data_IF_870615215902
#
_entry.id   IF_870615215902
#
_cell.length_a   1.000
_cell.length_b   1.000
_cell.length_c   1.000
_cell.angle_alpha   90.00
_cell.angle_beta   90.00
_cell.angle_gamma   90.00
#
_symmetry.space_group_name_H-M   'P 1'
#
loop_
_entity.id
_entity.type
_entity.pdbx_description
1 polymer ?
#
# COMPACT_ATOMS: atom_id res chain seq x y z
N UNK A 1 -19.23 -14.65 -20.44
CA UNK A 1 -17.93 -15.55 -19.72
C UNK A 1 -17.00 -14.70 -20.35
N UNK A 2 -16.27 -13.51 -19.70
CA UNK A 2 -14.80 -13.39 -19.58
C UNK A 2 -13.73 -14.21 -18.98
N UNK A 3 -13.49 -15.18 -19.62
CA UNK A 3 -12.17 -15.50 -18.66
C UNK A 3 -10.94 -14.62 -18.77
N UNK A 4 -10.85 -14.00 -17.93
CA UNK A 4 -9.67 -13.32 -17.37
C UNK A 4 -8.96 -14.12 -17.02
N UNK A 5 -8.17 -14.78 -17.48
CA UNK A 5 -6.77 -14.99 -16.92
C UNK A 5 -6.17 -14.45 -15.69
N UNK A 6 -5.82 -14.87 -14.74
CA UNK A 6 -5.05 -14.54 -13.51
C UNK A 6 -3.68 -13.65 -14.04
N UNK A 7 -3.33 -12.63 -14.00
CA UNK A 7 -2.19 -11.95 -14.44
C UNK A 7 -0.91 -13.21 -13.92
N UNK A 8 -0.23 -13.95 -15.05
CA UNK A 8 0.95 -14.73 -14.70
C UNK A 8 1.97 -13.69 -13.59
N UNK A 9 2.18 -13.47 -12.56
CA UNK A 9 2.74 -13.21 -11.43
C UNK A 9 4.21 -14.07 -11.92
N UNK A 10 5.13 -13.89 -12.75
CA UNK A 10 6.20 -14.82 -13.30
C UNK A 10 6.96 -14.65 -12.43
N UNK A 11 6.30 -16.19 -11.34
CA UNK A 11 6.81 -16.77 -10.59
C UNK A 11 7.68 -17.54 -10.23
N UNK A 12 8.78 -17.46 -10.82
CA UNK A 12 9.49 -18.60 -10.41
C UNK A 12 10.66 -18.61 -9.49
N UNK A 13 11.69 -17.60 -10.17
CA UNK A 13 12.85 -18.22 -9.02
C UNK A 13 12.78 -17.41 -7.44
N UNK A 14 12.50 -16.13 -7.51
CA UNK A 14 12.48 -15.49 -6.25
C UNK A 14 11.53 -15.40 -5.08
N UNK A 15 10.05 -16.23 -5.24
CA UNK A 15 9.12 -17.08 -4.64
C UNK A 15 9.59 -18.15 -4.38
N UNK A 16 10.32 -19.37 -5.16
CA UNK A 16 11.22 -20.40 -4.48
C UNK A 16 12.00 -19.98 -3.80
N UNK A 17 12.86 -19.14 -3.90
CA UNK A 17 13.97 -18.67 -2.82
C UNK A 17 13.27 -18.12 -1.45
N UNK A 18 12.22 -17.46 -1.82
CA UNK A 18 11.37 -16.92 -0.34
C UNK A 18 10.69 -17.90 0.36
N UNK A 19 10.07 -19.10 -0.29
CA UNK A 19 9.75 -20.11 0.41
C UNK A 19 10.69 -21.13 1.03
N UNK A 20 12.23 -21.32 0.29
CA UNK A 20 13.35 -21.42 0.75
C UNK A 20 13.16 -21.42 2.12
N UNK A 21 13.91 -20.11 2.46
CA UNK A 21 13.83 -19.28 3.04
C UNK A 21 13.73 -19.36 4.53
N UNK A 22 11.53 -19.44 3.77
CA UNK A 22 10.72 -19.81 4.98
C UNK A 22 10.85 -21.04 5.58
N UNK A 23 10.78 -21.91 5.03
CA UNK A 23 11.34 -22.96 4.92
C UNK A 23 12.68 -23.66 6.28
N UNK A 24 13.78 -22.62 6.12
CA UNK A 24 14.87 -23.16 6.49
C UNK A 24 14.46 -22.24 8.16
N UNK A 25 13.81 -21.32 8.42
CA UNK A 25 13.41 -20.31 9.12
C UNK A 25 12.42 -21.26 9.87
N UNK A 26 11.29 -22.07 9.85
CA UNK A 26 10.51 -22.57 10.38
C UNK A 26 11.11 -24.39 11.11
N UNK A 27 12.26 -24.68 10.37
CA UNK A 27 13.65 -25.34 10.71
C UNK A 27 14.03 -25.01 12.60
N UNK A 28 14.32 -23.87 12.27
CA UNK A 28 15.19 -23.30 13.21
C UNK A 28 14.06 -23.35 14.38
N UNK A 29 12.89 -22.45 14.48
CA UNK A 29 12.43 -21.99 15.27
C UNK A 29 11.04 -21.52 14.77
N UNK A 30 9.46 -21.62 15.42
CA UNK A 30 8.47 -20.96 15.02
C UNK A 30 8.85 -19.78 15.18
N UNK A 31 9.16 -19.09 15.96
CA UNK A 31 9.88 -17.35 16.55
C UNK A 31 10.52 -17.20 15.28
N UNK A 32 11.72 -17.73 14.68
CA UNK A 32 12.55 -17.23 13.35
C UNK A 32 11.63 -17.08 12.37
N UNK A 33 10.63 -17.91 12.00
CA UNK A 33 9.73 -17.92 11.04
C UNK A 33 8.37 -16.56 11.29
N UNK A 34 8.27 -16.58 12.23
CA UNK A 34 7.34 -15.24 12.73
C UNK A 34 7.96 -14.23 12.37
N UNK A 35 9.41 -14.01 12.80
CA UNK A 35 10.25 -12.28 12.60
C UNK A 35 10.83 -12.22 11.00
N UNK A 36 10.57 -13.52 10.66
CA UNK A 36 10.97 -13.49 9.15
C UNK A 36 9.69 -13.11 8.11
N UNK A 37 8.72 -13.32 8.30
CA UNK A 37 7.40 -13.00 8.25
C UNK A 37 7.09 -11.68 8.30
N UNK A 38 7.18 -11.09 9.57
CA UNK A 38 7.10 -9.80 10.21
C UNK A 38 7.92 -8.57 9.32
N UNK A 39 9.53 -9.39 8.73
CA UNK A 39 10.45 -8.69 8.62
C UNK A 39 9.71 -7.86 7.05
N UNK A 40 9.96 -9.52 6.30
CA UNK A 40 9.06 -9.75 4.72
C UNK A 40 8.23 -8.46 4.47
N UNK A 41 6.84 -8.97 5.59
CA UNK A 41 5.33 -7.55 4.93
C UNK A 41 5.79 -6.75 5.54
N UNK A 42 6.57 -6.54 6.32
CA UNK A 42 6.77 -4.76 6.49
C UNK A 42 8.02 -4.44 5.69
N UNK A 43 8.64 -4.87 4.67
CA UNK A 43 9.19 -4.30 3.70
C UNK A 43 9.18 -4.15 2.52
N UNK A 44 8.29 -3.13 1.61
CA UNK A 44 7.95 -3.10 0.60
C UNK A 44 8.94 -3.49 -0.25
N UNK A 45 8.75 -4.10 -1.69
CA UNK A 45 9.82 -4.02 -2.48
C UNK A 45 9.52 -3.03 -3.09
N UNK A 46 10.53 -2.95 -3.54
CA UNK A 46 10.77 -1.30 -4.53
C UNK A 46 11.39 -2.24 -5.71
N UNK A 47 10.78 -1.09 -7.63
CA UNK A 47 10.99 -1.80 -8.59
C UNK A 47 11.32 -0.45 -9.43
N UNK A 48 12.39 -0.77 -10.49
CA UNK A 48 12.82 0.43 -11.33
C UNK A 48 11.00 1.04 -11.87
N UNK A 49 11.23 1.95 -11.95
CA UNK A 49 9.91 2.93 -13.05
C UNK A 49 9.79 2.88 -13.60
N UNK A 50 8.98 2.37 -14.76
CA UNK A 50 9.16 1.95 -15.83
C UNK A 50 8.98 3.36 -16.80
N UNK A 51 9.64 3.78 -18.14
CA UNK A 51 9.15 4.85 -19.02
C UNK A 51 7.86 5.75 -19.26
N UNK A 52 6.73 4.26 -19.00
CA UNK A 52 5.55 5.34 -19.27
C UNK A 52 5.27 5.96 -18.25
N UNK A 53 5.13 5.34 -16.45
CA UNK A 53 5.43 5.95 -15.67
C UNK A 53 5.93 7.27 -15.16
N UNK A 54 7.39 7.31 -15.77
CA UNK A 54 8.01 8.74 -16.18
C UNK A 54 7.54 9.69 -16.57
N UNK A 55 7.01 9.58 -17.92
CA UNK A 55 6.18 10.22 -18.63
C UNK A 55 5.06 10.69 -17.74
N UNK A 56 4.17 9.96 -17.48
CA UNK A 56 3.12 11.00 -16.44
C UNK A 56 3.01 11.53 -15.47
N UNK A 57 4.53 11.24 -14.69
CA UNK A 57 4.82 12.22 -13.69
C UNK A 57 5.49 13.49 -14.12
N UNK A 58 6.08 13.30 -15.41
CA UNK A 58 6.91 14.46 -16.13
C UNK A 58 5.44 15.45 -16.37
N UNK A 59 4.68 14.82 -16.55
CA UNK A 59 3.62 15.89 -16.57
C UNK A 59 2.54 16.45 -15.58
N UNK A 60 3.21 16.31 -14.67
CA UNK A 60 2.90 16.29 -12.99
C UNK A 60 3.12 17.69 -12.61
N UNK A 61 2.61 18.43 -11.10
CA UNK A 61 3.05 19.17 -10.47
C UNK A 61 3.84 18.31 -9.03
N UNK A 62 4.94 17.99 -9.39
CA UNK A 62 5.29 17.46 -8.06
C UNK A 62 5.44 18.55 -6.86
N UNK A 63 5.18 17.78 -5.99
CA UNK A 63 5.52 18.32 -4.43
C UNK A 63 5.70 17.09 -3.53
N UNK A 64 5.91 17.62 -2.09
CA UNK A 64 5.99 16.79 -0.58
C UNK A 64 4.86 17.33 0.30
N UNK A 65 4.58 16.23 1.03
CA UNK A 65 3.71 16.10 2.19
C UNK A 65 4.57 16.02 3.44
N UNK A 66 4.11 17.32 4.61
CA UNK A 66 5.59 16.37 5.83
C UNK A 66 4.63 15.10 6.51
N UNK A 67 5.07 14.39 7.01
CA UNK A 67 4.33 13.20 7.75
C UNK A 67 6.04 12.48 8.96
N UNK A 68 5.08 12.90 9.52
CA UNK A 68 6.60 12.38 11.12
C UNK A 68 7.88 13.47 11.11
N UNK A 69 8.75 12.34 10.67
CA UNK A 69 10.23 12.86 10.79
C UNK A 69 10.39 12.96 9.07
N UNK A 70 9.75 13.03 8.30
CA UNK A 70 10.05 12.57 6.76
C UNK A 70 8.88 13.61 5.85
N UNK A 71 9.25 13.19 4.47
CA UNK A 71 8.30 13.98 3.85
C UNK A 71 7.94 13.29 2.11
N UNK A 72 6.99 13.09 2.01
CA UNK A 72 6.97 11.72 0.91
C UNK A 72 6.09 12.58 -0.11
N UNK A 73 6.52 12.01 -1.38
CA UNK A 73 6.44 12.11 -2.41
C UNK A 73 5.11 12.08 -2.67
N UNK A 74 4.85 13.11 -3.74
CA UNK A 74 3.67 13.62 -3.94
C UNK A 74 2.97 14.05 -5.70
N UNK A 75 2.15 14.03 -6.44
CA UNK A 75 1.94 14.64 -7.50
C UNK A 75 0.55 14.91 -7.74
N UNK A 76 0.63 16.27 -8.40
CA UNK A 76 -0.72 16.68 -8.86
C UNK A 76 -1.03 17.01 -10.25
N UNK A 77 -2.04 16.67 -11.03
CA UNK A 77 -2.81 16.82 -12.47
C UNK A 77 -3.83 17.57 -12.48
N UNK A 78 -4.11 18.92 -12.80
CA UNK A 78 -5.27 19.68 -13.25
C UNK A 78 -5.03 20.44 -11.98
N UNK A 79 -6.69 21.13 -11.97
CA UNK A 79 -6.48 22.46 -10.55
C UNK A 79 -7.90 22.05 -10.01
N UNK A 80 -8.92 21.60 -10.39
CA UNK A 80 -10.36 21.02 -10.01
C UNK A 80 -10.11 20.51 -8.42
N UNK A 81 -11.54 20.37 -8.40
CA UNK A 81 -11.58 19.39 -6.75
C UNK A 81 -10.37 17.71 -7.38
N UNK A 82 -10.18 17.41 -5.73
CA UNK A 82 -9.45 16.91 -5.87
C UNK A 82 -9.92 15.86 -5.05
N UNK A 83 -9.54 14.56 -6.12
CA UNK A 83 -9.61 13.39 -5.78
C UNK A 83 -8.14 12.39 -5.62
N UNK A 84 -7.86 11.90 -4.75
CA UNK A 84 -6.70 11.26 -4.01
C UNK A 84 -7.25 10.03 -4.24
N UNK A 85 -5.79 9.31 -4.99
CA UNK A 85 -5.29 8.17 -5.48
C UNK A 85 -3.93 7.42 -4.67
N UNK A 86 -4.59 6.28 -4.24
CA UNK A 86 -4.02 5.40 -3.24
C UNK A 86 -3.41 4.20 -3.50
N UNK A 87 -2.22 3.92 -3.70
CA UNK A 87 -1.47 2.61 -4.37
C UNK A 87 -1.62 1.86 -3.85
N UNK A 88 -1.51 0.38 -3.74
CA UNK A 88 -1.36 -0.70 -3.36
C UNK A 88 -0.09 -1.17 -2.79
N UNK A 89 0.18 -2.48 -2.06
CA UNK A 89 1.87 -2.40 -1.50
C UNK A 89 2.56 -2.92 -2.05
N UNK A 90 3.69 -2.48 -2.11
CA UNK A 90 5.02 -2.58 -2.86
C UNK A 90 4.69 -1.87 -4.48
N UNK A 91 3.26 -1.02 -4.48
CA UNK A 91 3.47 0.57 -5.41
C UNK A 91 3.81 1.55 -5.52
N UNK A 92 2.91 2.56 -5.98
CA UNK A 92 3.71 3.61 -6.39
C UNK A 92 2.17 4.41 -7.00
N UNK A 93 2.33 5.66 -6.92
CA UNK A 93 1.79 6.39 -7.09
C UNK A 93 1.29 6.96 -8.40
N UNK A 94 2.35 6.37 -9.36
CA UNK A 94 2.29 6.56 -10.28
C UNK A 94 1.57 5.23 -11.17
N UNK A 95 1.43 4.59 -10.80
CA UNK A 95 0.90 2.80 -11.32
C UNK A 95 -1.08 3.61 -11.23
N UNK A 96 -1.40 4.34 -10.42
CA UNK A 96 -2.98 5.00 -10.76
C UNK A 96 -3.10 6.39 -11.56
N UNK A 97 -2.00 6.56 -12.51
CA UNK A 97 -2.17 7.54 -13.38
C UNK A 97 -3.08 7.74 -14.71
N UNK A 98 -3.56 5.97 -14.45
CA UNK A 98 -4.62 5.82 -15.70
C UNK A 98 -5.65 6.48 -15.26
N UNK A 99 -6.03 6.79 -14.52
CA UNK A 99 -7.48 7.40 -14.13
C UNK A 99 -6.99 8.75 -14.45
N UNK A 100 -5.82 9.63 -14.15
CA UNK A 100 -5.89 11.26 -13.99
C UNK A 100 -6.78 11.55 -15.82
N UNK A 101 -6.16 11.15 -16.72
CA UNK A 101 -7.39 11.58 -18.05
C UNK A 101 -8.51 11.65 -17.72
N UNK A 102 -9.36 10.57 -17.33
CA UNK A 102 -10.40 10.52 -16.88
C UNK A 102 -11.20 11.28 -15.85
N UNK A 103 -10.46 11.70 -14.89
CA UNK A 103 -10.42 12.65 -13.65
C UNK A 103 -10.60 14.13 -14.65
N UNK A 104 -9.25 14.79 -15.00
CA UNK A 104 -9.32 15.86 -15.78
C UNK A 104 -10.61 16.33 -16.68
N UNK A 105 -10.60 15.23 -17.91
CA UNK A 105 -11.99 15.47 -18.64
C UNK A 105 -13.62 16.17 -17.37
N UNK A 106 -13.31 15.25 -16.09
CA UNK A 106 -14.33 15.43 -15.54
C UNK A 106 -14.36 16.61 -14.77
N UNK A 107 -13.53 17.80 -15.12
CA UNK A 107 -13.23 19.06 -14.43
C UNK A 107 -12.40 18.89 -13.19
N UNK A 108 -11.86 17.47 -13.02
CA UNK A 108 -11.22 17.31 -11.19
C UNK A 108 -9.60 17.45 -11.40
N UNK A 109 -8.96 17.40 -10.08
CA UNK A 109 -7.95 17.32 -10.27
C UNK A 109 -7.18 15.83 -9.73
N UNK A 110 -6.71 15.55 -9.82
CA UNK A 110 -5.60 13.61 -9.46
C UNK A 110 -4.81 14.11 -8.92
N UNK A 111 -4.81 13.72 -7.05
CA UNK A 111 -3.23 13.96 -6.50
C UNK A 111 -2.90 12.03 -6.32
N UNK A 112 -1.78 11.90 -6.30
CA UNK A 112 -1.56 10.67 -5.81
C UNK A 112 0.11 11.15 -5.25
N UNK A 113 0.56 10.11 -4.28
CA UNK A 113 1.64 9.80 -3.84
C UNK A 113 2.28 8.71 -3.76
N UNK A 114 3.63 8.83 -3.03
CA UNK A 114 4.00 7.70 -2.83
C UNK A 114 4.28 6.92 -1.14
N UNK A 115 3.32 6.27 -0.49
CA UNK A 115 3.44 5.91 0.45
C UNK A 115 5.04 5.69 1.51
N UNK A 116 5.28 5.81 2.74
CA UNK A 116 6.41 5.80 3.65
C UNK A 116 7.03 4.11 2.89
N UNK A 117 7.68 4.25 2.73
CA UNK A 117 8.82 3.31 2.20
C UNK A 117 8.80 2.25 1.08
N UNK A 118 7.49 3.34 0.22
CA UNK A 118 7.43 2.80 -1.58
C UNK A 118 7.86 4.08 -2.47
N UNK A 119 7.84 3.60 -3.20
CA UNK A 119 8.69 4.70 -4.51
C UNK A 119 9.42 5.49 -4.29
N UNK A 120 9.10 6.82 -4.42
CA UNK A 120 10.21 7.60 -4.18
C UNK A 120 10.49 8.46 -2.62
N UNK A 121 8.94 8.22 -1.92
CA UNK A 121 8.95 8.43 -0.53
C UNK A 121 10.18 7.77 0.01
N UNK A 122 10.45 8.76 1.39
CA UNK A 122 11.93 7.95 2.32
C UNK A 122 11.08 6.81 3.01
N UNK A 123 12.22 5.65 3.82
CA UNK A 123 11.86 4.66 4.36
C UNK A 123 12.17 3.61 3.72
N UNK A 124 12.19 2.50 4.69
CA UNK A 124 12.57 0.98 4.40
C UNK A 124 11.63 0.09 4.56
N UNK A 125 10.49 0.46 5.74
CA UNK A 125 9.53 -0.26 5.66
C UNK A 125 8.35 1.01 6.01
N UNK A 126 7.18 0.13 5.85
CA UNK A 126 6.04 0.64 6.49
C UNK A 126 4.82 -0.57 6.37
N UNK A 127 3.78 -0.47 6.31
CA UNK A 127 2.82 -1.38 7.19
C UNK A 127 1.23 -0.37 6.71
N UNK A 128 0.35 -0.99 7.20
CA UNK A 128 -1.06 -0.61 6.74
C UNK A 128 -1.05 0.64 7.67
N UNK A 129 -1.22 0.77 9.12
CA UNK A 129 -1.70 1.61 9.42
C UNK A 129 -0.64 2.96 9.16
N UNK A 130 0.45 2.66 9.04
CA UNK A 130 1.45 4.31 8.46
C UNK A 130 0.90 4.36 7.28
N UNK A 131 0.71 3.70 6.18
CA UNK A 131 -0.43 3.99 4.99
C UNK A 131 -1.63 4.63 5.27
N UNK A 132 -2.37 4.07 6.04
CA UNK A 132 -3.49 5.21 6.61
C UNK A 132 -2.72 6.24 6.68
N UNK A 133 -2.51 6.59 7.84
CA UNK A 133 -2.05 7.97 8.61
C UNK A 133 -1.36 9.07 7.43
N UNK A 134 -0.47 8.40 6.56
CA UNK A 134 -0.09 8.83 5.14
C UNK A 134 -1.30 9.69 4.55
N UNK A 135 -2.32 8.44 4.35
CA UNK A 135 -3.18 8.95 3.49
C UNK A 135 -4.23 10.24 4.27
N UNK A 136 -4.42 10.20 5.38
CA UNK A 136 -4.62 11.58 6.44
C UNK A 136 -3.72 12.68 6.05
N UNK A 137 -2.84 12.32 5.96
CA UNK A 137 -1.63 13.46 5.77
C UNK A 137 -1.74 14.23 4.61
N UNK A 138 -1.51 13.37 3.74
CA UNK A 138 -1.93 13.91 2.41
C UNK A 138 -2.90 14.46 1.96
N UNK A 139 -4.18 14.09 2.54
CA UNK A 139 -5.50 14.52 2.33
C UNK A 139 -5.66 15.96 3.06
N UNK A 140 -5.34 16.40 4.28
CA UNK A 140 -4.93 17.59 4.50
C UNK A 140 -3.96 18.56 4.07
N UNK A 141 -3.25 18.08 3.68
CA UNK A 141 -1.73 19.04 2.91
C UNK A 141 -2.98 19.15 1.52
N UNK A 142 -3.81 18.33 0.93
CA UNK A 142 -4.80 18.68 -0.61
C UNK A 142 -6.15 20.03 -0.22
N UNK A 143 -6.37 20.03 1.03
CA UNK A 143 -7.50 20.11 1.49
C UNK A 143 -8.90 19.15 1.09
N UNK A 144 -9.85 19.82 1.05
CA UNK A 144 -11.13 19.28 1.05
C UNK A 144 -11.35 18.43 -0.25
N UNK A 145 -11.46 16.95 -0.23
CA UNK A 145 -11.16 16.00 -1.11
C UNK A 145 -13.09 15.40 -1.94
N UNK A 146 -12.84 15.44 -3.22
CA UNK A 146 -13.69 15.40 -3.84
C UNK A 146 -13.92 13.58 -3.94
N UNK A 147 -13.33 12.81 -3.79
CA UNK A 147 -12.76 11.07 -3.60
C UNK A 147 -11.75 10.86 -3.50
N UNK A 148 -11.57 9.93 -2.84
CA UNK A 148 -10.80 8.97 -2.81
C UNK A 148 -10.81 7.31 -3.67
N UNK A 149 -9.43 7.10 -4.46
CA UNK A 149 -9.51 6.34 -5.42
C UNK A 149 -8.33 5.06 -4.76
N UNK A 150 -8.84 4.00 -3.89
CA UNK A 150 -7.85 2.97 -3.57
C UNK A 150 -7.37 2.03 -3.91
N UNK A 151 -6.56 1.33 -4.55
CA UNK A 151 -5.94 0.15 -5.06
C UNK A 151 -5.46 -1.04 -3.80
N UNK A 152 -6.09 -2.32 -3.48
CA UNK A 152 -5.94 -3.29 -3.03
C UNK A 152 -5.49 -2.72 -1.39
N UNK A 153 -4.41 -2.90 -1.28
CA UNK A 153 -3.87 -2.08 0.50
C UNK A 153 -4.52 -0.45 0.65
N UNK A 154 -4.39 0.09 -0.15
CA UNK A 154 -4.51 1.47 -0.51
C UNK A 154 -6.31 1.59 -0.07
N UNK A 155 -6.80 0.82 -0.74
CA UNK A 155 -8.25 0.87 -0.07
C UNK A 155 -8.44 0.53 1.27
N UNK A 156 -8.03 -0.79 1.40
CA UNK A 156 -7.81 -0.69 2.66
C UNK A 156 -7.68 0.61 3.84
N UNK A 157 -6.24 0.64 3.70
CA UNK A 157 -5.91 1.93 4.32
C UNK A 157 -6.37 3.27 4.26
N UNK A 158 -7.36 3.36 3.21
CA UNK A 158 -8.26 4.32 3.16
C UNK A 158 -9.61 4.59 4.05
N UNK A 159 -9.97 3.60 3.85
CA UNK A 159 -11.09 2.72 5.19
C UNK A 159 -10.53 3.42 6.66
N UNK A 160 -9.30 2.76 6.87
CA UNK A 160 -8.70 3.12 8.21
C UNK A 160 -8.43 4.04 8.54
N UNK A 161 -8.08 4.64 7.69
CA UNK A 161 -7.89 6.26 7.18
C UNK A 161 -9.04 7.01 7.80
N UNK A 162 -9.90 6.56 7.70
CA UNK A 162 -11.38 7.41 7.44
C UNK A 162 -12.23 7.41 8.97
N UNK A 163 -11.79 5.74 9.45
CA UNK A 163 -12.02 5.27 11.10
C UNK A 163 -11.17 5.91 11.97
N UNK A 164 -9.66 6.01 11.76
CA UNK A 164 -9.04 6.68 12.82
C UNK A 164 -7.86 7.42 12.77
N UNK A 165 -8.20 8.22 11.54
CA UNK A 165 -7.07 9.15 11.10
C UNK A 165 -7.38 10.49 10.80
N UNK A 166 -8.93 10.55 10.85
CA UNK A 166 -9.98 11.49 10.42
C UNK A 166 -9.47 12.10 8.97
N UNK A 167 -9.44 10.84 8.22
CA UNK A 167 -9.71 11.38 6.54
C UNK A 167 -11.59 11.45 6.50
N UNK A 168 -11.56 12.82 5.82
CA UNK A 168 -13.35 13.44 5.48
C UNK A 168 -12.94 13.11 3.95
N UNK A 169 -14.04 12.37 3.57
CA UNK A 169 -13.84 12.58 2.08
C UNK A 169 -15.90 12.15 1.37
N UNK A 170 -16.40 12.80 0.60
CA UNK A 170 -17.68 12.31 -0.10
C UNK A 170 -17.72 11.11 -0.67
N UNK A 171 -16.84 10.44 -0.75
CA UNK A 171 -16.89 9.66 -2.04
C UNK A 171 -15.47 8.30 -2.01
N UNK A 172 -15.66 7.21 -1.78
CA UNK A 172 -14.68 6.25 -1.49
C UNK A 172 -14.36 4.87 -2.80
N UNK A 173 -13.98 4.82 -3.62
CA UNK A 173 -13.65 3.67 -4.81
C UNK A 173 -12.61 2.93 -4.24
N UNK A 174 -12.94 1.45 -4.01
CA UNK A 174 -12.23 0.57 -3.96
C UNK A 174 -11.95 -0.51 -4.55
N UNK A 175 -10.37 -0.59 -4.65
CA UNK A 175 -10.31 -1.46 -6.13
C UNK A 175 -9.33 -2.63 -5.33
N UNK A 176 -10.32 -3.80 -5.10
CA UNK A 176 -9.78 -5.12 -4.87
C UNK A 176 -9.05 -5.40 -3.78
N UNK A 177 -9.56 -4.21 -2.57
CA UNK A 177 -9.45 -4.28 -1.51
C UNK A 177 -9.41 -5.73 -0.78
N UNK A 178 -8.77 -5.75 0.38
CA UNK A 178 -9.36 -6.88 1.36
C UNK A 178 -10.39 -6.38 2.79
N UNK A 179 -11.07 -6.93 2.73
CA UNK A 179 -11.29 -6.66 4.32
C UNK A 179 -11.30 -6.87 5.54
N UNK A 180 -10.51 -7.93 5.33
CA UNK A 180 -9.94 -8.69 7.21
C UNK A 180 -8.77 -8.51 6.98
N UNK A 181 -7.66 -7.62 7.82
CA UNK A 181 -6.01 -7.83 7.90
C UNK A 181 -5.78 -9.54 8.38
N UNK A 182 -7.01 -10.21 9.13
CA UNK A 182 -6.69 -11.99 9.53
C UNK A 182 -6.41 -12.58 8.20
N UNK A 183 -7.71 -12.29 7.18
CA UNK A 183 -7.39 -12.82 6.10
C UNK A 183 -6.32 -12.41 4.98
N UNK A 184 -5.43 -11.16 5.11
CA UNK A 184 -4.49 -10.77 4.19
C UNK A 184 -2.92 -11.37 4.93
N UNK A 185 -3.29 -11.80 6.26
CA UNK A 185 -2.04 -12.59 6.85
C UNK A 185 -2.21 -13.99 6.53
N UNK A 186 -3.13 -14.73 7.03
CA UNK A 186 -3.22 -16.00 6.29
C UNK A 186 -2.23 -16.42 5.22
N UNK A 187 -3.21 -15.46 4.04
CA UNK A 187 -2.90 -15.58 2.75
C UNK A 187 -1.13 -15.40 1.99
N UNK A 188 -1.24 -14.19 2.94
CA UNK A 188 0.84 -14.54 2.86
C UNK A 188 1.48 -14.95 3.53
N UNK A 189 0.89 -16.11 4.36
CA UNK A 189 1.81 -17.03 5.44
C UNK A 189 1.65 -18.45 4.27
N UNK A 190 0.25 -18.51 3.69
CA UNK A 190 0.14 -19.68 2.80
C UNK A 190 0.82 -19.53 1.69
N UNK A 191 1.14 -18.45 1.00
CA UNK A 191 1.40 -17.63 0.36
C UNK A 191 3.40 -18.23 0.05
N UNK A 192 3.69 -18.06 1.09
CA UNK A 192 5.53 -18.04 1.54
C UNK A 192 5.83 -19.35 2.24
N UNK A 193 4.67 -19.96 2.65
CA UNK A 193 4.72 -21.45 3.67
C UNK A 193 5.42 -21.77 4.82
N UNK A 194 4.75 -20.57 5.80
CA UNK A 194 4.26 -20.27 6.97
C UNK A 194 3.64 -21.58 7.81
N UNK A 195 4.05 -21.48 8.89
CA UNK A 195 3.24 -22.93 9.74
C UNK A 195 2.49 -21.59 10.52
N UNK A 196 0.96 -22.33 10.74
CA UNK A 196 -0.42 -21.31 11.56
C UNK A 196 0.07 -20.84 12.97
N UNK A 197 1.38 -21.18 13.82
CA UNK A 197 1.78 -20.67 14.86
C UNK A 197 2.47 -20.09 14.57
N UNK A 198 3.62 -19.73 13.98
CA UNK A 198 4.65 -18.42 12.87
C UNK A 198 3.44 -17.40 12.25
N UNK A 199 2.40 -17.63 11.50
CA UNK A 199 1.39 -16.53 11.16
C UNK A 199 1.16 -15.91 12.38
N UNK A 200 0.15 -17.04 13.21
CA UNK A 200 0.06 -16.08 15.10
C UNK A 200 1.46 -15.09 15.35
N UNK A 201 2.33 -15.37 15.91
CA UNK A 201 3.42 -15.23 16.41
C UNK A 201 3.82 -13.82 15.51
N UNK A 202 3.87 -13.74 14.07
CA UNK A 202 4.08 -12.51 13.46
C UNK A 202 2.61 -11.20 13.14
N UNK A 203 1.82 -12.08 13.94
CA UNK A 203 0.62 -11.14 14.05
C UNK A 203 0.96 -10.48 15.37
N UNK A 204 1.17 -10.96 16.52
CA UNK A 204 1.56 -10.54 17.58
C UNK A 204 2.71 -9.26 17.61
N UNK A 205 3.69 -9.60 16.64
CA UNK A 205 4.93 -8.48 16.71
C UNK A 205 4.32 -7.39 15.81
N UNK A 206 3.07 -7.39 14.53
CA UNK A 206 2.50 -6.36 14.17
C UNK A 206 1.35 -5.77 15.39
N UNK A 207 0.78 -6.59 16.60
CA UNK A 207 -0.19 -5.95 17.39
C UNK A 207 0.86 -5.09 18.66
N UNK A 208 1.67 -5.79 18.89
CA UNK A 208 3.17 -4.91 19.69
C UNK A 208 3.60 -4.11 19.17
N UNK A 209 3.66 -3.35 17.92
CA UNK A 209 4.03 -2.12 17.28
C UNK A 209 3.51 -1.08 18.14
N UNK A 210 1.58 -2.00 17.64
CA UNK A 210 0.77 -0.41 17.20
C UNK A 210 -0.61 -0.56 18.24
N UNK A 211 0.27 -0.73 19.51
CA UNK A 211 -0.52 -1.11 20.62
C UNK A 211 -2.06 -1.21 20.55
N UNK A 212 -2.26 -2.68 19.61
CA UNK A 212 -3.77 -2.90 19.83
C UNK A 212 -4.47 -1.87 19.06
N UNK A 213 -4.41 -1.44 18.05
CA UNK A 213 -4.99 -0.88 16.70
C UNK A 213 -5.28 -1.15 15.79
N UNK A 214 -4.85 -2.53 15.65
CA UNK A 214 -4.96 -3.65 14.32
C UNK A 214 -6.54 -4.55 14.92
N UNK A 215 -8.10 -4.42 14.29
CA UNK A 215 -8.44 -5.45 14.54
C UNK A 215 -8.17 -6.70 13.25
N UNK A 216 -8.20 -7.46 13.81
CA UNK A 216 -7.49 -8.89 13.16
C UNK A 216 -8.76 -10.04 13.00
#
# INVERSE_FOLDING_TARGET
AMDAAPARFSHTRGLRWLRLAFRAAGALSVDAQARLGYRVLSTPPRFARPRREQRVLAAAQPFTVPYRDRSLRAWRWGDGPTVLLVHCWGGRGAQLAEFVEALRVQGLSAVAFDAPGHGDSPGRRSDMIEVAESVAAVARACGPLQGVIGHSLGGAASVLAMRDCGLVTPRLVSIGAFSHCLWFTEAFGRLVGMQPAAVAGMRALLSQRYSHRIDW
#
